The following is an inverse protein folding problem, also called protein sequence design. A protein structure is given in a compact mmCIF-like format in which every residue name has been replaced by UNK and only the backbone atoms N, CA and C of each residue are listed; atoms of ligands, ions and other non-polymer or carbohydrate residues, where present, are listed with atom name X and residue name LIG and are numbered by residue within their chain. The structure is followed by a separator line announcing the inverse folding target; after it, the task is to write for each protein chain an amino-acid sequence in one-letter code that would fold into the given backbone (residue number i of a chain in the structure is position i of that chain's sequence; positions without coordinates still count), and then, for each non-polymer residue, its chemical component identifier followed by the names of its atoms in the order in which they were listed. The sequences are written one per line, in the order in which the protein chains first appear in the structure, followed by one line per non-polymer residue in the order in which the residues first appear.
data_IF_241575817902
#
_entry.id   IF_241575817902
#
_cell.length_a   1.000
_cell.length_b   1.000
_cell.length_c   1.000
_cell.angle_alpha   90.00
_cell.angle_beta   90.00
_cell.angle_gamma   90.00
#
_symmetry.space_group_name_H-M   'P 1'
#
loop_
_entity.id
_entity.type
_entity.pdbx_description
1 polymer ?
#
# COMPACT_ATOMS: atom_id res chain seq x y z
N UNK A 1 -31.42 30.93 -7.22
CA UNK A 1 -29.99 31.06 -8.27
C UNK A 1 -28.98 29.56 -8.17
N UNK A 2 -28.48 28.88 -8.72
CA UNK A 2 -27.77 27.87 -8.45
C UNK A 2 -26.43 28.40 -7.99
N UNK A 3 -26.29 28.58 -6.41
CA UNK A 3 -24.69 28.81 -6.06
C UNK A 3 -23.65 27.60 -6.73
N UNK A 4 -22.98 28.43 -7.23
CA UNK A 4 -21.52 27.71 -7.64
C UNK A 4 -20.62 27.38 -6.52
N UNK A 5 -19.92 26.13 -6.43
CA UNK A 5 -18.83 25.95 -4.95
C UNK A 5 -17.70 26.66 -5.53
N UNK A 6 -16.68 27.71 -4.57
CA UNK A 6 -15.64 28.61 -4.92
C UNK A 6 -14.74 27.48 -3.88
N UNK A 7 -13.12 27.83 -5.07
CA UNK A 7 -12.29 26.95 -4.32
C UNK A 7 -11.08 28.15 -3.95
N UNK A 8 -10.58 27.95 -2.95
CA UNK A 8 -9.25 29.27 -2.74
C UNK A 8 -7.76 28.24 -2.25
N UNK A 9 -7.01 28.30 -2.67
CA UNK A 9 -5.77 27.90 -2.50
C UNK A 9 -4.55 28.81 -1.92
N UNK A 10 -3.74 28.61 -0.93
CA UNK A 10 -2.85 29.05 -0.45
C UNK A 10 -1.38 27.95 -0.69
N UNK A 11 -0.45 29.17 -1.30
CA UNK A 11 1.21 28.07 -1.57
C UNK A 11 1.77 28.82 -0.92
N UNK A 12 2.94 27.91 0.08
CA UNK A 12 4.09 28.82 0.63
C UNK A 12 5.20 28.83 -0.41
N UNK A 13 6.53 30.00 -0.22
CA UNK A 13 7.51 30.11 -0.92
C UNK A 13 8.03 28.73 -1.82
N UNK A 14 7.84 27.79 -1.36
CA UNK A 14 8.24 26.69 -2.32
C UNK A 14 7.19 25.80 -3.25
N UNK A 15 5.35 26.65 -3.28
CA UNK A 15 4.41 26.01 -4.14
C UNK A 15 4.50 25.01 -3.83
N UNK A 16 4.06 25.00 -2.24
CA UNK A 16 3.32 23.45 -1.80
C UNK A 16 2.32 24.31 -0.77
N UNK A 17 0.87 23.60 -0.97
CA UNK A 17 -0.23 24.25 -1.19
C UNK A 17 -0.16 23.92 0.96
N UNK A 18 -0.42 24.76 1.25
CA UNK A 18 -0.42 25.05 3.30
C UNK A 18 -1.89 24.81 3.16
N UNK A 19 -3.00 25.92 2.27
CA UNK A 19 -4.37 25.87 2.61
C UNK A 19 -5.35 25.71 1.46
N UNK A 20 -6.38 24.94 1.45
CA UNK A 20 -7.63 24.85 0.64
C UNK A 20 -8.93 25.18 1.55
N UNK A 21 -9.41 26.37 1.21
CA UNK A 21 -10.74 26.73 0.97
C UNK A 21 -11.76 26.44 0.30
N UNK A 22 -12.56 25.62 0.62
CA UNK A 22 -13.85 25.31 -0.51
C UNK A 22 -15.50 25.71 0.35
N UNK A 23 -15.80 26.44 -0.43
CA UNK A 23 -17.28 26.53 0.26
C UNK A 23 -18.44 26.81 -1.06
N UNK A 24 -19.40 25.66 -0.76
CA UNK A 24 -20.59 25.79 -1.52
C UNK A 24 -21.86 25.88 -0.24
N UNK A 25 -22.89 26.99 -0.29
CA UNK A 25 -23.64 27.24 0.09
C UNK A 25 -23.35 28.20 1.48
N UNK A 26 -24.03 27.05 2.42
CA UNK A 26 -23.34 28.13 4.00
C UNK A 26 -22.41 26.88 4.54
N UNK A 27 -21.89 25.99 3.94
CA UNK A 27 -20.70 24.96 3.96
C UNK A 27 -19.95 25.48 3.95
N UNK A 28 -18.79 25.22 4.33
CA UNK A 28 -17.13 24.97 4.61
C UNK A 28 -16.31 24.35 4.98
N UNK A 29 -15.17 23.74 3.98
CA UNK A 29 -13.80 22.97 4.64
C UNK A 29 -13.16 23.60 3.70
N UNK A 30 -12.30 23.69 5.20
CA UNK A 30 -10.90 24.09 5.14
C UNK A 30 -9.80 23.04 5.59
N UNK A 31 -8.86 22.80 4.18
CA UNK A 31 -7.62 21.68 4.61
C UNK A 31 -6.26 22.82 4.86
N UNK A 32 -5.75 22.01 6.27
CA UNK A 32 -4.40 23.05 6.45
C UNK A 32 -3.39 22.11 6.21
N UNK A 33 -2.19 22.38 5.48
CA UNK A 33 -1.18 21.50 5.46
C UNK A 33 0.01 22.19 5.89
N UNK A 34 0.76 21.51 6.85
CA UNK A 34 2.20 21.40 7.36
C UNK A 34 3.13 20.69 6.59
N UNK A 35 4.11 21.42 6.93
CA UNK A 35 5.52 20.46 6.07
C UNK A 35 6.60 20.60 6.94
N UNK A 36 7.48 19.77 6.32
CA UNK A 36 8.83 19.13 7.08
C UNK A 36 9.64 20.65 6.69
N UNK A 37 9.15 21.75 6.26
CA UNK A 37 10.61 23.08 6.04
C UNK A 37 10.65 23.99 7.09
N UNK A 38 11.88 24.30 6.91
CA UNK A 38 12.96 25.24 7.90
C UNK A 38 12.74 26.47 7.32
N UNK A 39 11.96 27.35 8.22
CA UNK A 39 11.76 28.67 7.86
C UNK A 39 12.94 29.57 7.10
N UNK A 40 14.12 29.42 7.66
CA UNK A 40 15.05 30.46 7.48
C UNK A 40 16.11 29.80 6.33
N UNK A 41 15.57 28.65 6.22
CA UNK A 41 16.54 27.67 4.90
C UNK A 41 16.47 28.01 3.71
N UNK A 42 17.44 28.03 2.45
CA UNK A 42 17.53 27.59 1.22
C UNK A 42 16.35 26.54 1.06
N UNK A 43 16.27 26.80 -0.52
CA UNK A 43 15.14 25.16 -0.67
C UNK A 43 16.47 24.06 -0.76
N UNK A 44 18.02 24.63 -0.92
CA UNK A 44 18.92 23.55 -1.16
C UNK A 44 19.49 22.67 0.20
N UNK A 45 19.14 23.43 1.15
CA UNK A 45 19.16 22.68 2.24
C UNK A 45 18.17 22.35 3.35
N UNK A 46 16.93 22.33 2.75
CA UNK A 46 15.70 21.40 3.35
C UNK A 46 16.13 20.42 3.49
N UNK A 47 15.49 19.54 4.38
CA UNK A 47 15.52 17.84 4.77
C UNK A 47 14.85 17.27 3.02
N UNK A 48 14.90 16.25 3.13
CA UNK A 48 14.78 15.49 1.94
C UNK A 48 13.10 15.14 1.65
N UNK A 49 12.55 15.61 3.04
CA UNK A 49 11.05 14.77 3.26
C UNK A 49 10.41 16.66 3.79
N UNK A 50 11.08 17.76 3.17
CA UNK A 50 10.24 18.81 3.56
C UNK A 50 9.23 19.02 2.11
N UNK A 51 9.12 18.49 0.94
CA UNK A 51 7.81 18.02 0.54
C UNK A 51 6.60 17.44 0.39
N UNK A 52 6.75 16.77 1.84
CA UNK A 52 6.01 15.79 2.44
C UNK A 52 4.89 15.94 3.44
N UNK A 53 3.88 16.15 3.28
CA UNK A 53 3.28 16.65 4.68
C UNK A 53 3.57 15.74 6.05
N UNK A 54 3.43 16.84 6.94
CA UNK A 54 3.68 16.37 8.22
C UNK A 54 2.54 16.23 8.73
N UNK A 55 1.69 16.96 8.70
CA UNK A 55 0.32 16.92 9.23
C UNK A 55 -0.74 17.72 8.25
N UNK A 56 -1.87 17.09 8.39
CA UNK A 56 -2.95 17.27 7.10
C UNK A 56 -4.14 17.80 8.38
N UNK A 57 -4.85 19.08 8.77
CA UNK A 57 -5.72 19.11 9.25
C UNK A 57 -7.24 19.89 8.44
N UNK A 58 -8.07 18.65 8.70
CA UNK A 58 -9.61 18.92 7.84
C UNK A 58 -10.38 19.85 9.00
N UNK A 59 -11.06 21.03 8.45
CA UNK A 59 -11.84 21.32 9.35
C UNK A 59 -13.17 21.71 8.41
N UNK A 60 -14.55 21.01 8.94
CA UNK A 60 -15.95 22.03 8.42
C UNK A 60 -16.91 22.69 9.23
N UNK A 61 -16.77 23.59 9.11
CA UNK A 61 -17.60 24.21 9.48
C UNK A 61 -19.26 24.93 8.70
N UNK A 62 -19.96 25.16 9.70
CA UNK A 62 -21.06 26.30 8.60
C UNK A 62 -21.19 27.58 8.94
N UNK A 63 -21.07 28.45 7.82
CA UNK A 63 -21.09 30.35 8.06
C UNK A 63 -22.09 31.20 8.66
N UNK A 64 -23.04 30.27 8.70
CA UNK A 64 -24.21 30.85 9.61
C UNK A 64 -23.89 30.29 11.11
N UNK A 65 -23.36 29.16 11.37
CA UNK A 65 -23.02 28.61 12.60
C UNK A 65 -21.90 28.44 13.28
N UNK A 66 -20.71 29.61 12.76
CA UNK A 66 -18.95 29.15 12.83
C UNK A 66 -18.55 28.69 13.83
N UNK A 67 -19.09 28.61 15.23
CA UNK A 67 -18.57 28.18 16.12
C UNK A 67 -18.66 26.49 16.46
N UNK A 68 -20.04 25.96 15.38
CA UNK A 68 -19.89 24.68 14.84
C UNK A 68 -19.12 23.77 14.25
N UNK A 69 -18.33 23.17 15.10
CA UNK A 69 -17.05 22.69 13.50
C UNK A 69 -16.80 21.38 13.79
N UNK A 70 -16.34 20.27 13.40
CA UNK A 70 -15.90 19.61 12.86
C UNK A 70 -14.45 19.19 12.66
N UNK A 71 -12.85 18.92 13.47
CA UNK A 71 -11.80 19.44 12.90
C UNK A 71 -11.20 17.42 12.83
N UNK A 72 -10.67 17.38 11.73
CA UNK A 72 -9.70 15.85 11.39
C UNK A 72 -8.48 16.62 12.03
N UNK A 73 -7.54 15.61 12.12
CA UNK A 73 -6.33 15.76 12.09
C UNK A 73 -5.38 14.48 11.79
N UNK A 74 -4.65 14.58 10.65
CA UNK A 74 -3.83 12.99 10.28
C UNK A 74 -2.41 13.67 10.45
N UNK A 75 -1.21 12.62 11.02
CA UNK A 75 0.13 13.02 10.63
C UNK A 75 1.14 12.20 10.72
N UNK A 76 2.29 12.50 10.21
CA UNK A 76 3.15 12.11 9.32
C UNK A 76 4.45 11.97 9.88
N UNK A 77 5.69 11.59 10.10
CA UNK A 77 6.98 11.20 10.54
C UNK A 77 7.52 10.37 9.18
N UNK A 78 8.86 10.81 8.78
CA UNK A 78 9.35 9.69 7.89
C UNK A 78 10.84 9.94 7.82
N UNK A 79 11.47 8.60 7.38
CA UNK A 79 12.72 8.52 7.47
C UNK A 79 13.61 9.68 5.69
N UNK A 80 14.76 9.22 5.65
CA UNK A 80 15.25 10.55 4.93
C UNK A 80 14.85 9.62 3.40
N UNK A 81 14.35 9.06 3.11
CA UNK A 81 14.01 8.75 1.78
C UNK A 81 12.21 8.77 1.74
N UNK A 82 11.71 9.46 2.68
CA UNK A 82 10.62 9.42 2.47
C UNK A 82 9.25 8.49 2.50
N UNK A 83 9.72 7.30 3.32
CA UNK A 83 8.98 6.55 3.49
C UNK A 83 8.38 6.15 5.08
N UNK A 84 6.76 6.55 5.04
CA UNK A 84 6.51 6.74 6.30
C UNK A 84 6.84 6.19 7.64
N UNK A 85 7.45 6.49 8.99
CA UNK A 85 7.80 5.87 10.36
C UNK A 85 6.60 5.91 10.82
N UNK A 86 5.97 6.95 11.59
CA UNK A 86 4.58 7.16 12.09
C UNK A 86 4.04 7.81 11.48
N UNK A 87 2.46 7.48 11.27
CA UNK A 87 1.36 7.90 11.02
C UNK A 87 -0.11 7.86 11.81
N UNK A 88 -0.01 8.58 12.32
CA UNK A 88 -1.25 8.92 13.24
C UNK A 88 -2.74 9.64 12.62
N UNK A 89 -3.45 8.34 12.54
CA UNK A 89 -5.03 9.09 12.15
C UNK A 89 -6.15 10.03 12.14
N UNK A 90 -6.94 9.73 11.72
CA UNK A 90 -7.68 11.06 12.17
C UNK A 90 -8.84 10.32 13.19
N UNK A 91 -9.13 8.98 13.16
CA UNK A 91 -9.69 8.56 14.59
C UNK A 91 -8.75 8.00 15.39
N UNK A 92 -7.38 8.60 15.36
CA UNK A 92 -6.40 8.27 16.36
C UNK A 92 -5.33 6.70 16.35
N UNK A 93 -6.13 5.90 15.53
CA UNK A 93 -4.93 5.07 15.87
C UNK A 93 -3.73 5.67 14.94
N UNK A 94 -2.52 4.82 15.84
CA UNK A 94 -1.30 4.99 15.45
C UNK A 94 -0.83 3.95 14.35
N UNK A 95 -0.20 4.18 13.49
CA UNK A 95 0.44 3.07 12.91
C UNK A 95 1.96 3.33 13.08
N UNK A 96 3.16 2.49 13.13
CA UNK A 96 4.49 2.77 13.50
C UNK A 96 5.29 1.75 12.58
N UNK A 97 5.86 2.49 11.15
CA UNK A 97 6.51 1.23 10.33
C UNK A 97 7.97 1.47 10.28
N UNK A 98 8.47 0.71 10.26
CA UNK A 98 10.17 -0.13 9.69
C UNK A 98 10.59 -0.66 8.56
N UNK A 99 11.42 -0.27 8.44
CA UNK A 99 11.65 -0.89 6.78
C UNK A 99 13.22 -1.20 6.61
N UNK A 100 13.66 -2.19 5.58
CA UNK A 100 14.96 -2.77 5.15
C UNK A 100 15.68 -1.90 4.97
N UNK A 101 16.94 -2.30 5.08
CA UNK A 101 18.27 -1.15 4.70
C UNK A 101 18.26 -1.59 3.06
N UNK A 102 18.76 -0.73 2.37
CA UNK A 102 19.05 -1.17 1.32
C UNK A 102 19.86 -2.05 0.86
N UNK A 103 20.60 -2.72 1.94
CA UNK A 103 21.80 -3.40 2.10
C UNK A 103 21.23 -4.97 2.18
N UNK A 104 20.21 -4.91 3.09
CA UNK A 104 19.20 -5.96 2.83
C UNK A 104 19.37 -5.84 4.48
N UNK A 105 18.88 -7.65 5.30
CA UNK A 105 19.29 -7.93 6.52
C UNK A 105 18.63 -9.21 6.53
N UNK A 106 18.05 -9.81 7.90
CA UNK A 106 17.80 -10.97 8.25
C UNK A 106 16.41 -10.88 7.36
N UNK A 107 15.55 -11.54 6.75
CA UNK A 107 14.02 -11.51 6.10
C UNK A 107 14.12 -10.71 4.64
N UNK A 108 15.15 -9.91 4.28
CA UNK A 108 15.02 -9.59 2.98
C UNK A 108 16.54 -9.38 2.37
N UNK A 109 16.61 -9.82 0.87
CA UNK A 109 17.80 -9.45 0.07
C UNK A 109 18.28 -8.29 0.00
N UNK A 110 19.46 -7.61 -0.25
CA UNK A 110 20.18 -5.97 -0.65
C UNK A 110 19.06 -6.20 -2.25
N UNK A 111 18.63 -4.85 -1.95
CA UNK A 111 18.87 -4.03 -3.13
C UNK A 111 19.34 -3.69 -4.21
N UNK A 112 19.60 -4.25 -5.77
CA UNK A 112 20.21 -4.17 -6.37
C UNK A 112 20.67 -2.64 -6.72
N UNK A 113 19.44 -2.19 -6.40
CA UNK A 113 19.36 -0.41 -7.22
C UNK A 113 19.27 0.69 -5.53
N UNK A 114 19.84 0.15 -4.35
CA UNK A 114 20.23 0.77 -3.49
C UNK A 114 19.01 1.36 -2.58
N UNK A 115 17.66 0.72 -3.22
CA UNK A 115 16.36 1.77 -2.35
C UNK A 115 15.89 0.77 -1.14
N UNK A 116 15.57 1.96 -0.44
CA UNK A 116 14.97 1.80 1.18
C UNK A 116 13.71 1.65 1.09
N UNK A 117 12.86 0.89 0.39
CA UNK A 117 11.55 0.64 -0.06
C UNK A 117 10.80 -0.06 0.92
N UNK A 118 11.36 -1.71 1.10
CA UNK A 118 10.97 -2.82 1.70
C UNK A 118 10.23 -2.39 2.78
N UNK A 119 9.27 -2.69 3.46
CA UNK A 119 8.36 -2.52 4.96
C UNK A 119 8.84 -3.77 5.55
N UNK A 120 9.66 -3.31 6.68
CA UNK A 120 9.94 -4.72 7.11
C UNK A 120 8.93 -4.85 8.54
N UNK A 121 8.46 -4.18 9.41
CA UNK A 121 7.38 -4.16 9.93
C UNK A 121 5.93 -3.53 10.31
N UNK A 122 5.17 -2.98 10.24
CA UNK A 122 3.93 -2.23 10.63
C UNK A 122 3.01 -2.93 12.11
N UNK A 123 3.75 -1.41 13.09
CA UNK A 123 2.80 -1.95 14.15
C UNK A 123 1.36 -0.89 13.65
N UNK A 124 0.79 -1.86 14.16
CA UNK A 124 -1.13 -0.09 14.57
C UNK A 124 -1.39 -0.50 15.93
N UNK A 125 -1.44 0.77 16.99
CA UNK A 125 -1.66 0.74 18.11
C UNK A 125 -2.77 1.10 17.85
N UNK A 126 -4.27 0.74 18.79
CA UNK A 126 -5.85 1.48 18.94
C UNK A 126 -5.42 2.65 19.31
N UNK A 127 -6.71 3.56 18.94
CA UNK A 127 -6.46 4.99 19.63
C UNK A 127 -6.94 4.68 21.43
N UNK A 128 -6.50 5.91 21.76
CA UNK A 128 -6.94 5.46 23.31
C UNK A 128 -8.21 5.97 23.47
N UNK A 129 -8.86 4.94 24.16
CA UNK A 129 -10.67 4.66 24.81
C UNK A 129 -11.03 4.68 25.77
N UNK A 130 -11.79 5.08 26.28
CA UNK A 130 -12.45 4.47 27.91
C UNK A 130 -12.73 2.96 27.53
N UNK A 131 -13.03 2.38 26.35
CA UNK A 131 -13.48 1.04 26.55
C UNK A 131 -11.60 0.32 26.16
N UNK A 132 -10.88 -0.64 27.08
CA UNK A 132 -10.10 -1.31 26.98
C UNK A 132 -10.08 -2.59 26.15
N UNK A 133 -9.45 -3.37 25.26
CA UNK A 133 -9.49 -4.11 25.19
C UNK A 133 -8.69 -4.36 23.22
N UNK A 134 -9.16 -3.35 22.74
CA UNK A 134 -8.22 -3.61 21.02
C UNK A 134 -6.89 -3.67 21.41
N UNK A 135 -6.73 -4.99 20.77
CA UNK A 135 -4.69 -5.66 20.56
C UNK A 135 -4.15 -4.35 19.77
N UNK A 136 -2.59 -4.58 20.26
CA UNK A 136 -2.26 -3.82 19.56
C UNK A 136 -1.88 -4.95 18.35
N UNK A 137 -1.37 -4.77 17.05
CA UNK A 137 -0.96 -5.75 15.97
C UNK A 137 0.17 -5.36 15.37
N UNK A 138 0.83 -6.34 15.30
CA UNK A 138 2.25 -6.00 14.33
C UNK A 138 1.96 -7.06 12.97
N UNK A 139 2.13 -6.16 12.15
CA UNK A 139 2.47 -6.98 10.74
C UNK A 139 3.61 -7.14 10.50
N UNK A 140 4.33 -8.32 10.02
CA UNK A 140 6.20 -8.40 9.88
C UNK A 140 6.50 -9.11 8.32
N UNK A 141 6.91 -8.33 7.41
CA UNK A 141 7.14 -9.07 5.97
C UNK A 141 8.45 -9.38 5.77
N UNK A 142 8.61 -10.84 4.88
CA UNK A 142 9.74 -10.96 4.41
C UNK A 142 9.98 -10.75 2.82
N UNK A 143 10.96 -11.10 2.24
CA UNK A 143 11.27 -10.90 0.88
C UNK A 143 12.18 -12.19 0.82
N UNK A 144 12.18 -12.33 -0.72
CA UNK A 144 12.88 -13.21 -1.37
C UNK A 144 13.56 -12.69 -2.79
N UNK A 145 14.66 -13.60 -3.09
CA UNK A 145 14.98 -13.05 -4.54
C UNK A 145 14.92 -13.87 -5.68
N UNK A 146 14.53 -13.71 -6.41
CA UNK A 146 13.73 -14.13 -7.54
C UNK A 146 15.11 -13.53 -9.02
N UNK A 147 15.18 -15.07 -9.94
CA UNK A 147 16.62 -14.61 -11.31
C UNK A 147 15.74 -13.22 -11.73
N UNK A 148 16.40 -12.90 -12.46
CA UNK A 148 15.74 -11.78 -14.06
C UNK A 148 15.42 -13.02 -14.82
N UNK A 149 14.72 -12.76 -15.86
CA UNK A 149 14.26 -13.57 -17.36
C UNK A 149 16.05 -14.47 -17.63
N UNK A 150 15.88 -14.99 -18.21
CA UNK A 150 17.35 -15.82 -18.88
C UNK A 150 17.32 -14.68 -20.44
N UNK A 151 18.88 -14.10 -20.29
CA UNK A 151 19.27 -13.74 -21.36
C UNK A 151 18.12 -11.64 -21.03
N UNK A 152 18.20 -11.60 -20.07
CA UNK A 152 17.61 -9.76 -19.99
C UNK A 152 19.20 -9.44 -19.12
N UNK A 153 20.30 -9.53 -19.17
CA UNK A 153 21.04 -8.91 -18.75
C UNK A 153 20.77 -7.48 -17.01
N UNK A 154 19.44 -8.24 -16.72
CA UNK A 154 19.20 -7.42 -15.73
C UNK A 154 19.68 -8.26 -14.30
N UNK A 155 19.13 -7.33 -12.74
CA UNK A 155 19.45 -7.97 -12.09
C UNK A 155 18.19 -8.49 -11.24
N UNK A 156 18.62 -9.58 -10.35
CA UNK A 156 17.90 -10.59 -9.83
C UNK A 156 16.92 -9.41 -9.10
N UNK A 157 15.32 -9.64 -8.91
CA UNK A 157 14.01 -8.73 -8.35
C UNK A 157 13.81 -9.58 -7.02
N UNK A 158 13.60 -8.65 -5.92
CA UNK A 158 13.07 -9.11 -4.76
C UNK A 158 11.22 -9.30 -4.67
N UNK A 159 11.17 -10.44 -4.24
CA UNK A 159 9.42 -10.40 -4.40
C UNK A 159 9.13 -10.79 -2.59
N UNK A 160 8.03 -10.38 -2.07
CA UNK A 160 7.07 -10.89 -1.12
C UNK A 160 7.61 -12.21 -0.98
N UNK A 161 7.75 -12.81 0.43
CA UNK A 161 7.54 -13.63 0.56
C UNK A 161 6.78 -14.26 1.83
N UNK A 162 6.69 -14.01 2.84
CA UNK A 162 6.05 -13.56 4.00
C UNK A 162 5.13 -12.85 4.44
N UNK A 163 3.82 -12.89 5.11
CA UNK A 163 3.11 -11.95 5.97
C UNK A 163 2.57 -12.17 6.77
N UNK A 164 3.60 -11.93 8.16
CA UNK A 164 3.10 -12.77 9.41
C UNK A 164 1.87 -11.40 10.54
N UNK A 165 1.00 -11.68 10.82
CA UNK A 165 -0.27 -10.68 11.50
C UNK A 165 0.57 -11.51 13.14
N UNK A 166 0.53 -10.42 13.75
CA UNK A 166 0.96 -10.97 15.14
C UNK A 166 0.03 -9.71 16.09
N UNK A 167 -0.56 -10.06 17.18
CA UNK A 167 -1.26 -9.71 18.63
C UNK A 167 0.00 -9.54 19.21
N UNK A 168 0.17 -8.20 19.53
CA UNK A 168 1.22 -7.80 20.81
C UNK A 168 0.44 -8.05 22.54
N UNK A 169 1.39 -8.57 22.96
CA UNK A 169 0.82 -8.49 24.36
C UNK A 169 1.60 -7.20 25.29
N UNK A 170 1.01 -7.03 26.37
CA UNK A 170 1.67 -6.54 27.22
C UNK A 170 2.75 -6.65 28.08
N UNK A 171 2.81 -7.93 27.79
CA UNK A 171 4.71 -8.22 28.71
C UNK A 171 5.61 -8.28 27.47
N UNK A 172 5.43 -8.25 26.38
CA UNK A 172 6.49 -7.83 25.29
C UNK A 172 6.32 -9.34 25.06
N UNK A 173 5.35 -10.20 25.01
CA UNK A 173 5.30 -11.34 24.26
C UNK A 173 4.41 -11.24 22.97
N UNK A 174 4.07 -11.86 21.97
CA UNK A 174 3.31 -11.60 20.46
C UNK A 174 3.10 -13.75 20.19
N UNK A 175 1.56 -13.61 20.28
CA UNK A 175 1.03 -14.67 19.60
C UNK A 175 0.68 -14.05 18.11
N UNK A 176 1.13 -14.88 17.46
CA UNK A 176 0.50 -14.97 15.75
C UNK A 176 -0.78 -15.31 15.70
N UNK A 177 -1.33 -14.32 14.96
CA UNK A 177 -2.86 -14.92 14.94
C UNK A 177 -2.86 -15.33 12.80
N UNK A 178 -2.17 -14.81 12.36
CA UNK A 178 -2.25 -15.27 10.82
C UNK A 178 -0.77 -15.15 10.07
N UNK A 179 -0.71 -16.42 9.37
CA UNK A 179 0.71 -16.29 8.10
C UNK A 179 0.63 -16.46 6.73
N UNK A 180 0.62 -15.81 6.08
CA UNK A 180 0.60 -15.60 4.01
C UNK A 180 2.01 -16.46 3.81
N UNK A 181 2.14 -16.90 2.77
CA UNK A 181 3.15 -17.62 2.70
C UNK A 181 3.19 -17.82 0.88
N UNK A 182 3.60 -16.68 0.35
CA UNK A 182 3.66 -16.75 -1.04
C UNK A 182 4.97 -17.47 -1.94
N UNK A 183 4.59 -18.42 -2.64
CA UNK A 183 5.40 -19.02 -3.50
C UNK A 183 5.80 -18.62 -5.22
N UNK A 184 6.73 -18.20 -5.31
CA UNK A 184 6.40 -17.58 -6.89
C UNK A 184 6.66 -18.59 -8.16
N UNK A 185 6.38 -18.84 -9.07
CA UNK A 185 6.80 -19.46 -10.35
C UNK A 185 8.32 -18.67 -10.48
N UNK A 186 9.16 -19.91 -10.13
CA UNK A 186 10.65 -19.96 -10.41
C UNK A 186 10.84 -20.19 -11.94
N UNK A 187 10.70 -20.08 -13.06
CA UNK A 187 10.43 -20.27 -14.77
C UNK A 187 11.99 -19.02 -15.17
N UNK A 188 12.75 -18.62 -15.53
CA UNK A 188 13.33 -17.31 -16.11
C UNK A 188 13.29 -17.84 -17.50
N UNK A 189 13.12 -18.80 -17.80
CA UNK A 189 13.06 -19.36 -19.33
C UNK A 189 11.87 -18.95 -19.85
N UNK A 190 10.66 -18.88 -19.28
CA UNK A 190 8.83 -18.78 -19.24
C UNK A 190 8.70 -17.39 -18.76
N UNK A 191 8.89 -16.22 -20.01
CA UNK A 191 8.60 -15.10 -19.32
C UNK A 191 7.04 -14.67 -19.01
N UNK A 192 6.29 -16.02 -19.52
CA UNK A 192 4.77 -15.36 -19.42
C UNK A 192 4.18 -15.63 -17.57
N UNK A 193 5.04 -16.67 -17.07
CA UNK A 193 4.80 -17.56 -15.93
C UNK A 193 5.67 -16.91 -14.98
N UNK A 194 7.21 -16.20 -15.27
CA UNK A 194 7.77 -16.00 -13.96
C UNK A 194 7.40 -15.20 -13.26
N UNK A 195 7.91 -15.00 -12.23
CA UNK A 195 7.27 -14.02 -11.30
C UNK A 195 6.28 -14.28 -10.73
N UNK A 196 5.34 -14.88 -10.91
CA UNK A 196 3.54 -15.02 -10.71
C UNK A 196 3.53 -15.50 -9.65
N UNK A 197 2.86 -15.57 -8.42
CA UNK A 197 2.68 -15.91 -7.43
C UNK A 197 1.97 -17.54 -8.02
N UNK A 198 2.76 -18.61 -7.58
CA UNK A 198 2.06 -20.04 -8.04
C UNK A 198 1.19 -19.87 -6.81
N UNK A 199 1.60 -20.22 -5.55
CA UNK A 199 0.52 -20.64 -4.20
C UNK A 199 0.59 -19.35 -3.52
N UNK A 200 0.07 -19.05 -2.88
CA UNK A 200 -1.10 -18.63 -1.78
C UNK A 200 -1.38 -19.74 -0.44
N UNK A 201 -0.60 -19.83 0.41
CA UNK A 201 -0.67 -20.24 1.63
C UNK A 201 -1.19 -19.24 2.70
N UNK A 202 -2.10 -19.54 3.43
CA UNK A 202 -2.72 -18.65 4.16
C UNK A 202 -2.80 -19.72 5.58
N UNK A 203 -2.25 -19.10 6.67
CA UNK A 203 -2.18 -20.45 7.72
C UNK A 203 -3.22 -19.46 9.13
N UNK A 204 -4.42 -19.71 9.38
CA UNK A 204 -5.25 -19.09 10.73
C UNK A 204 -5.05 -20.33 11.73
N UNK A 205 -4.56 -20.05 12.50
CA UNK A 205 -5.17 -20.60 14.11
C UNK A 205 -4.84 -22.36 13.80
N UNK A 206 -3.25 -22.38 13.27
CA UNK A 206 -2.65 -23.83 12.69
C UNK A 206 -3.23 -24.40 11.71
N UNK A 207 -4.33 -23.77 10.58
CA UNK A 207 -4.83 -24.26 9.68
C UNK A 207 -4.45 -23.63 8.39
N UNK A 208 -4.28 -24.35 7.57
CA UNK A 208 -3.60 -23.60 6.33
C UNK A 208 -5.07 -24.09 5.42
N UNK A 209 -5.09 -22.84 4.39
CA UNK A 209 -5.89 -22.54 3.19
C UNK A 209 -4.87 -22.72 2.39
N UNK A 210 -5.07 -23.09 1.09
CA UNK A 210 -3.95 -23.11 -0.03
C UNK A 210 -4.81 -22.78 -0.80
N UNK A 211 -4.37 -21.92 -1.49
CA UNK A 211 -4.53 -21.28 -3.04
C UNK A 211 -3.81 -21.30 -4.25
N UNK A 212 -4.14 -22.40 -5.43
CA UNK A 212 -3.33 -22.70 -6.41
C UNK A 212 -3.50 -21.53 -7.41
N UNK A 213 -2.47 -20.69 -8.00
CA UNK A 213 -2.97 -20.25 -9.15
C UNK A 213 -2.61 -20.62 -10.85
N UNK A 214 -3.21 -20.88 -11.38
CA UNK A 214 -2.98 -21.42 -13.10
C UNK A 214 -3.22 -20.36 -14.06
N UNK A 215 -1.94 -20.03 -14.71
CA UNK A 215 -2.07 -18.70 -15.69
C UNK A 215 -2.30 -19.37 -17.13
N UNK A 216 -2.97 -18.71 -18.05
CA UNK A 216 -3.09 -18.71 -19.55
C UNK A 216 -3.52 -17.73 -20.07
N UNK A 217 -3.28 -18.28 -21.63
CA UNK A 217 -3.42 -16.92 -22.54
C UNK A 217 -4.84 -17.28 -23.05
N UNK A 218 -5.73 -16.41 -22.74
CA UNK A 218 -6.94 -16.36 -23.29
C UNK A 218 -7.34 -15.70 -24.55
N UNK A 219 -7.53 -16.78 -25.36
CA UNK A 219 -8.20 -16.44 -27.13
C UNK A 219 -9.77 -15.93 -26.93
N UNK A 220 -9.35 -14.77 -27.49
CA UNK A 220 -10.77 -13.95 -28.00
C UNK A 220 -11.18 -14.52 -29.14
N UNK A 221 -12.01 -15.79 -29.27
CA UNK A 221 -12.39 -16.00 -30.57
C UNK A 221 -14.10 -14.69 -30.34
N UNK A 222 -13.41 -14.38 -30.83
CA UNK A 222 -14.70 -13.35 -32.31
C UNK A 222 -15.22 -14.31 -32.86
N UNK A 223 -16.24 -14.41 -32.56
CA UNK A 223 -17.63 -15.20 -33.28
C UNK A 223 -18.26 -14.00 -34.02
N UNK A 224 -17.96 -14.22 -35.35
CA UNK A 224 -18.34 -13.33 -36.41
C UNK A 224 -19.71 -13.57 -36.20
N UNK A 225 -20.41 -13.01 -35.66
CA UNK A 225 -21.95 -12.86 -36.14
C UNK A 225 -22.11 -12.09 -36.79
N UNK A 226 -21.88 -12.22 -38.62
CA UNK A 226 -22.63 -11.34 -39.73
C UNK A 226 -23.89 -10.78 -39.11
N UNK A 227 -23.63 -9.40 -38.75
CA UNK A 227 -24.41 -8.40 -39.13
C UNK A 227 -24.05 -7.13 -39.42
N UNK A 228 -24.52 -7.45 -40.85
CA UNK A 228 -23.82 -6.53 -41.97
C UNK A 228 -24.00 -5.30 -41.81
N UNK A 229 -23.48 -4.14 -41.13
CA UNK A 229 -23.36 -2.45 -41.57
C UNK A 229 -21.70 -2.22 -42.06
N UNK A 230 -21.73 -1.44 -43.06
CA UNK A 230 -20.65 -0.83 -43.37
C UNK A 230 -20.24 -0.04 -42.97
N UNK A 231 -18.81 0.44 -42.56
CA UNK A 231 -17.88 1.59 -42.88
C UNK A 231 -16.33 1.44 -42.10
N UNK A 232 -15.57 1.92 -43.61
CA UNK A 232 -14.29 1.82 -43.92
C UNK A 232 -13.67 2.61 -42.59
N UNK A 233 -12.90 2.28 -41.34
CA UNK A 233 -11.62 2.73 -41.23
C UNK A 233 -10.41 1.65 -40.51
N UNK A 234 -9.43 1.57 -41.05
CA UNK A 234 -8.35 0.32 -40.87
C UNK A 234 -7.96 0.84 -39.89
N UNK A 235 -7.38 0.27 -38.53
CA UNK A 235 -6.62 0.33 -37.18
C UNK A 235 -6.34 -0.70 -37.01
N UNK A 236 -5.21 -1.46 -37.20
CA UNK A 236 -4.49 -2.54 -36.97
C UNK A 236 -4.47 -2.59 -35.06
N UNK A 237 -5.37 -2.87 -34.55
CA UNK A 237 -5.73 -2.72 -32.87
C UNK A 237 -4.27 -4.50 -32.29
N UNK A 238 -3.69 -4.43 -32.03
CA UNK A 238 -2.84 -5.20 -31.43
C UNK A 238 -3.86 -5.58 -30.51
N UNK A 239 -4.19 -7.03 -30.56
CA UNK A 239 -4.93 -7.47 -29.74
C UNK A 239 -4.27 -7.50 -27.99
N UNK A 240 -5.15 -6.92 -26.98
CA UNK A 240 -4.60 -7.32 -25.70
C UNK A 240 -5.26 -8.59 -25.57
N UNK A 241 -4.17 -9.18 -25.15
CA UNK A 241 -4.20 -10.84 -25.28
C UNK A 241 -5.02 -10.75 -23.19
N UNK A 242 -6.43 -11.49 -22.92
CA UNK A 242 -6.59 -10.97 -21.57
C UNK A 242 -5.99 -12.18 -21.12
N UNK A 243 -5.10 -12.31 -20.19
CA UNK A 243 -5.24 -13.51 -19.07
C UNK A 243 -5.92 -14.02 -18.38
N UNK A 244 -6.30 -15.51 -18.11
CA UNK A 244 -7.39 -15.76 -17.41
C UNK A 244 -6.28 -16.24 -16.53
N UNK A 245 -6.99 -16.68 -15.22
CA UNK A 245 -6.21 -16.66 -14.12
C UNK A 245 -7.38 -17.94 -13.39
N UNK A 246 -7.16 -19.38 -13.30
CA UNK A 246 -7.95 -20.35 -12.53
C UNK A 246 -7.12 -20.26 -11.15
N UNK A 247 -8.76 -20.46 -9.91
CA UNK A 247 -7.90 -20.59 -8.93
C UNK A 247 -8.59 -21.77 -8.59
N UNK A 248 -7.79 -22.73 -7.20
CA UNK A 248 -8.08 -23.88 -7.04
C UNK A 248 -7.31 -23.64 -5.28
N UNK A 249 -9.07 -23.61 -4.73
CA UNK A 249 -8.66 -23.61 -2.91
C UNK A 249 -8.62 -24.87 -2.34
N UNK A 250 -7.89 -25.35 -1.35
CA UNK A 250 -8.20 -26.33 -0.73
C UNK A 250 -7.55 -26.31 0.96
N UNK A 251 -8.67 -27.13 2.05
CA UNK A 251 -7.80 -26.48 3.34
C UNK A 251 -7.06 -28.24 3.28
N UNK A 252 -5.71 -28.10 3.89
CA UNK A 252 -4.53 -29.30 4.44
C UNK A 252 -5.52 -29.69 5.73
N UNK A 253 -6.34 -31.04 5.87
CA UNK A 253 -6.81 -31.69 7.51
C UNK A 253 -5.56 -31.76 8.09
N UNK A 254 -5.44 -31.24 9.36
CA UNK A 254 -5.12 -31.44 10.32
C UNK A 254 -4.25 -33.34 10.35
N UNK A 255 -2.97 -33.06 10.06
CA UNK A 255 -2.34 -34.20 10.54
C UNK A 255 -2.20 -34.42 11.67
N UNK A 256 -3.40 -35.55 12.28
CA UNK A 256 -3.13 -36.31 13.58
C UNK A 256 -1.97 -36.13 13.82
N UNK A 257 -1.35 -35.60 14.97
CA UNK A 257 -0.28 -35.77 15.58
C UNK A 257 -0.03 -36.90 16.14
N UNK A 258 0.18 -37.99 15.83
CA UNK A 258 0.62 -39.66 16.38
C UNK A 258 1.82 -39.70 16.19
N UNK A 259 2.05 -39.38 17.78
CA UNK A 259 3.29 -40.02 18.72
C UNK A 259 4.24 -39.77 19.46
#
# INVERSE_FOLDING_TARGET
GYFRPSIERTFNRFHLQTLEVTTQNNNQQTVTTAYNIRPDERYCMQPNNCQLPSEVTTRWQRLDEPERTRTETVTYTYDLYGNPLVHTRADGIKEVSSWYPAGGGDGCPADAEGFVSRLKEKVVKPAPSSQSGAPTLSTRYRYSTLPALTGSELPDWIVPETETLLQLESDGTSVELQKILLEHINQPDAPFQHGRTGRNIESLNGKDTVTVYEYSHSSISHSNSTSTSTNSSSRKKKGKGKIRINQRQGQIPDQDQDQ
#
